data_IF_404286107302
#
_entry.id   IF_404286107302
#
_cell.length_a   1.000
_cell.length_b   1.000
_cell.length_c   1.000
_cell.angle_alpha   90.00
_cell.angle_beta   90.00
_cell.angle_gamma   90.00
#
_symmetry.space_group_name_H-M   'P 1'
#
loop_
_entity.id
_entity.type
_entity.pdbx_description
1 polymer ?
#
# COMPACT_ATOMS: atom_id res chain seq x y z
N UNK A 1 -19.35 16.00 0.83
CA UNK A 1 -18.17 15.31 0.93
C UNK A 1 -18.15 14.78 2.18
N UNK A 2 -18.37 13.13 2.54
CA UNK A 2 -17.96 12.38 3.83
C UNK A 2 -16.33 12.64 4.31
N UNK A 3 -16.34 12.74 5.32
CA UNK A 3 -14.83 12.87 6.12
C UNK A 3 -14.06 12.02 5.44
N UNK A 4 -12.98 12.00 4.79
CA UNK A 4 -12.37 10.99 4.09
C UNK A 4 -11.42 10.71 5.74
N UNK A 5 -11.70 9.20 5.67
CA UNK A 5 -10.47 8.93 7.03
C UNK A 5 -9.05 8.65 6.22
N UNK A 6 -8.02 9.88 6.37
CA UNK A 6 -6.52 10.56 6.58
C UNK A 6 -6.00 8.80 5.75
N UNK A 7 -6.33 7.84 6.76
CA UNK A 7 -5.75 6.34 7.13
C UNK A 7 -5.87 5.36 5.62
N UNK A 8 -6.72 6.13 4.49
CA UNK A 8 -6.88 5.48 3.59
C UNK A 8 -6.16 5.83 2.27
N UNK A 9 -6.07 7.52 2.50
CA UNK A 9 -5.57 8.09 0.93
C UNK A 9 -4.40 6.89 -0.09
N UNK A 10 -2.78 6.77 0.92
CA UNK A 10 -2.65 5.94 0.33
C UNK A 10 -2.97 4.49 -0.58
N UNK A 11 -3.54 4.05 -0.05
CA UNK A 11 -4.26 2.52 -0.35
C UNK A 11 -4.98 3.07 -1.64
N UNK A 12 -6.12 3.90 -1.35
CA UNK A 12 -7.24 4.62 -2.69
C UNK A 12 -5.85 4.74 -3.82
N UNK A 13 -5.08 5.85 -3.49
CA UNK A 13 -3.69 5.86 -4.63
C UNK A 13 -3.43 4.67 -5.51
N UNK A 14 -2.75 4.10 -4.57
CA UNK A 14 -2.24 2.50 -5.03
C UNK A 14 -3.56 1.47 -6.02
N UNK A 15 -4.80 1.86 -5.07
CA UNK A 15 -5.71 0.95 -6.04
C UNK A 15 -5.65 1.90 -7.47
N UNK A 16 -6.07 2.84 -7.32
CA UNK A 16 -6.42 3.76 -8.86
C UNK A 16 -5.03 3.30 -9.88
N UNK A 17 -3.94 3.83 -9.27
CA UNK A 17 -2.55 3.45 -10.04
C UNK A 17 -2.52 2.25 -10.60
N UNK A 18 -3.01 0.95 -9.72
CA UNK A 18 -3.08 -0.26 -10.14
C UNK A 18 -3.90 -0.49 -11.18
N UNK A 19 -5.19 0.08 -11.68
CA UNK A 19 -6.16 -0.33 -12.19
C UNK A 19 -7.38 -0.83 -11.55
N UNK A 20 -7.60 -0.99 -10.11
CA UNK A 20 -8.41 -1.68 -9.46
C UNK A 20 -9.82 -1.15 -9.31
N UNK A 21 -10.73 -1.89 -9.82
CA UNK A 21 -12.14 -1.26 -9.12
C UNK A 21 -12.51 -1.25 -7.87
N UNK A 22 -11.75 -2.12 -7.03
CA UNK A 22 -12.16 -2.27 -5.29
C UNK A 22 -10.56 -1.90 -5.08
N UNK A 23 -10.24 -1.32 -3.52
CA UNK A 23 -9.62 -1.65 -2.73
C UNK A 23 -9.13 -2.84 -2.30
N UNK A 24 -9.70 -3.47 -2.09
CA UNK A 24 -9.80 -5.13 -2.09
C UNK A 24 -9.06 -5.90 -2.68
N UNK A 25 -9.21 -5.00 -4.07
CA UNK A 25 -8.21 -5.89 -5.43
C UNK A 25 -7.05 -5.74 -5.24
N UNK A 26 -6.87 -4.83 -4.45
CA UNK A 26 -5.14 -4.57 -4.38
C UNK A 26 -4.23 -6.10 -3.72
N UNK A 27 -5.39 -6.87 -2.80
CA UNK A 27 -4.78 -8.11 -2.02
C UNK A 27 -5.01 -9.47 -2.90
N UNK A 28 -5.34 -9.17 -4.23
CA UNK A 28 -5.34 -10.39 -5.44
C UNK A 28 -4.25 -10.40 -5.94
N UNK A 29 -3.54 -11.69 -6.48
CA UNK A 29 -2.57 -12.00 -7.43
C UNK A 29 -2.02 -11.32 -8.62
N UNK A 30 -3.33 -11.37 -9.39
CA UNK A 30 -3.43 -10.63 -10.28
C UNK A 30 -2.98 -9.10 -10.78
N UNK A 31 -2.86 -8.07 -9.26
CA UNK A 31 -2.63 -6.71 -9.29
C UNK A 31 -1.17 -6.52 -8.65
N UNK A 32 -0.52 -7.71 -8.40
CA UNK A 32 0.88 -7.67 -7.95
C UNK A 32 1.80 -7.22 -8.62
N UNK A 33 1.72 -7.48 -9.88
CA UNK A 33 3.01 -6.73 -10.96
C UNK A 33 2.46 -5.62 -10.94
N UNK A 34 1.23 -4.65 -11.23
CA UNK A 34 1.11 -3.75 -11.33
C UNK A 34 1.24 -2.80 -10.12
N UNK A 35 0.85 -3.30 -8.82
CA UNK A 35 1.24 -2.70 -7.34
C UNK A 35 2.57 -2.58 -7.38
N UNK A 36 3.48 -3.53 -7.73
CA UNK A 36 4.77 -3.50 -7.58
C UNK A 36 5.35 -2.11 -8.31
N UNK A 37 4.81 -2.09 -9.66
CA UNK A 37 5.19 -1.02 -10.47
C UNK A 37 5.03 0.59 -9.92
N UNK A 38 3.86 0.71 -9.55
CA UNK A 38 3.15 1.78 -8.57
C UNK A 38 4.01 2.41 -7.96
N UNK A 39 4.67 1.18 -6.70
CA UNK A 39 5.11 1.36 -5.74
C UNK A 39 6.75 1.64 -5.86
N UNK A 40 7.01 1.65 -6.64
CA UNK A 40 8.63 1.50 -7.29
C UNK A 40 8.53 3.15 -8.12
N UNK A 41 8.06 3.87 -8.67
CA UNK A 41 7.96 4.72 -8.84
C UNK A 41 7.37 6.14 -7.96
N UNK A 42 6.53 5.54 -7.34
CA UNK A 42 6.43 6.39 -6.03
C UNK A 42 7.38 7.08 -5.45
N UNK A 43 7.33 8.36 -5.14
CA UNK A 43 8.00 8.98 -4.39
C UNK A 43 7.65 8.72 -2.50
N UNK A 44 8.03 8.06 -2.04
CA UNK A 44 7.96 7.48 -1.01
C UNK A 44 7.79 8.98 0.68
N UNK A 45 8.56 10.11 0.59
CA UNK A 45 8.40 11.58 1.32
C UNK A 45 6.82 11.80 1.08
N UNK A 46 6.21 11.55 0.13
CA UNK A 46 4.37 12.04 -0.29
C UNK A 46 3.60 11.25 1.04
N UNK A 47 3.63 10.23 1.44
CA UNK A 47 2.87 9.94 2.62
C UNK A 47 4.24 9.85 3.86
N UNK A 48 3.24 10.09 5.25
CA UNK A 48 3.90 9.63 6.28
C UNK A 48 3.79 8.71 6.75
N UNK A 49 5.03 8.20 7.84
CA UNK A 49 5.40 6.65 8.07
C UNK A 49 3.59 5.77 8.78
N UNK A 50 2.73 7.02 9.52
CA UNK A 50 1.87 6.37 9.73
C UNK A 50 0.82 5.25 8.89
N UNK A 51 0.86 6.45 7.72
CA UNK A 51 0.08 6.32 6.31
C UNK A 51 0.54 4.87 5.92
N UNK A 52 1.58 4.82 5.65
CA UNK A 52 2.82 3.44 5.09
C UNK A 52 2.14 2.25 5.94
N UNK A 53 2.67 2.60 6.91
CA UNK A 53 2.49 1.43 8.27
C UNK A 53 0.72 0.78 8.02
N UNK A 54 -0.22 1.78 7.52
CA UNK A 54 -1.41 1.30 7.50
C UNK A 54 -1.68 0.68 6.27
N UNK A 55 -0.67 1.26 4.94
CA UNK A 55 -1.08 0.51 3.48
C UNK A 55 -0.31 -0.95 4.05
N UNK A 56 0.71 -0.89 4.36
CA UNK A 56 1.72 -1.94 4.77
C UNK A 56 0.33 -3.01 5.42
N UNK A 57 -0.21 -3.09 6.46
CA UNK A 57 -1.03 -3.60 7.64
C UNK A 57 -1.84 -4.28 6.75
N UNK A 58 -3.08 -3.34 6.04
CA UNK A 58 -4.11 -3.41 5.23
C UNK A 58 -3.46 -4.40 4.03
N UNK A 59 -2.25 -4.66 3.68
CA UNK A 59 -1.83 -4.92 2.46
C UNK A 59 -0.82 -6.90 3.06
N UNK A 60 -0.64 -6.65 3.54
CA UNK A 60 0.87 -7.85 3.80
C UNK A 60 -0.11 -8.32 5.78
N UNK A 61 -1.00 -7.66 6.18
CA UNK A 61 -1.35 -8.27 7.82
C UNK A 61 0.01 -8.20 8.50
N UNK A 62 0.85 -7.18 8.13
CA UNK A 62 1.98 -7.21 9.78
C UNK A 62 1.09 -6.22 10.33
N UNK A 63 0.66 -6.14 12.00
CA UNK A 63 0.78 -5.05 12.81
C UNK A 63 1.56 -3.42 12.33
N UNK A 64 0.63 -2.76 11.97
CA UNK A 64 1.05 -1.56 12.11
C UNK A 64 1.76 -1.07 13.15
N UNK A 65 2.26 -1.45 14.46
CA UNK A 65 2.97 -1.14 15.67
C UNK A 65 4.37 -1.72 15.32
N UNK A 66 4.50 -3.17 15.27
CA UNK A 66 5.78 -3.38 13.82
C UNK A 66 6.37 -2.39 12.91
N UNK A 67 5.48 -1.73 12.38
CA UNK A 67 6.22 -0.80 11.63
C UNK A 67 6.33 0.58 11.79
N UNK A 68 8.19 0.75 11.81
CA UNK A 68 8.76 1.81 12.02
C UNK A 68 8.51 3.08 11.41
N UNK A 69 9.20 2.48 9.82
CA UNK A 69 9.39 3.41 8.95
C UNK A 69 8.58 3.33 7.79
N UNK A 70 8.32 4.36 7.07
CA UNK A 70 7.75 4.08 5.23
C UNK A 70 8.52 3.46 4.52
N UNK A 71 10.09 2.81 4.64
CA UNK A 71 10.83 2.47 3.73
C UNK A 71 10.86 1.18 4.50
N UNK A 72 10.43 0.66 5.69
CA UNK A 72 10.12 -0.56 6.04
C UNK A 72 8.98 -1.22 5.55
N UNK A 73 7.91 -0.20 5.68
CA UNK A 73 6.69 -0.34 5.25
C UNK A 73 6.50 -0.64 3.38
N UNK A 74 7.15 0.08 2.80
CA UNK A 74 7.25 -0.23 1.22
C UNK A 74 8.06 -1.65 1.11
N UNK A 75 8.62 -1.68 2.07
CA UNK A 75 9.75 -3.17 1.30
C UNK A 75 8.51 -4.10 1.65
N UNK A 76 7.99 -4.13 2.88
CA UNK A 76 6.55 -5.63 2.90
C UNK A 76 5.87 -5.60 2.37
N UNK A 77 5.63 -4.42 1.61
CA UNK A 77 4.56 -4.37 0.20
C UNK A 77 5.02 -5.10 -1.16
N UNK A 78 6.04 -4.79 -1.32
CA UNK A 78 7.10 -5.19 -2.41
C UNK A 78 7.57 -6.71 -2.23
N UNK A 79 7.86 -6.89 -1.18
CA UNK A 79 7.86 -8.33 -0.59
C UNK A 79 6.61 -9.31 -0.91
N UNK A 80 5.25 -8.59 -0.41
CA UNK A 80 3.97 -9.80 -0.40
C UNK A 80 4.21 -9.65 -2.21
N UNK A 81 4.63 -8.51 -3.05
CA UNK A 81 4.10 -8.18 -4.48
C UNK A 81 4.85 -9.49 -5.27
N UNK A 82 6.06 -9.97 -4.71
CA UNK A 82 7.26 -10.95 -5.10
C UNK A 82 6.72 -12.23 -4.66
N UNK A 83 6.26 -12.39 -4.03
CA UNK A 83 5.61 -14.20 -3.31
C UNK A 83 4.91 -14.50 -4.12
N UNK A 84 5.34 -15.15 -5.05
CA UNK A 84 4.55 -16.04 -5.84
C UNK A 84 3.73 -17.64 -5.21
#
# INVERSE_FOLDING_TARGET
>A
MSPKRKNIELIELLAEQAGCTYLSDLRLEDYRCRLEGCLQKMDIERYGEEEWAEAANYLTGTPKEEIATKVQARRLILEKCRKE
#
